data_IF_184208324501
#
_entry.id   IF_184208324501
#
_cell.length_a   1.000
_cell.length_b   1.000
_cell.length_c   1.000
_cell.angle_alpha   90.00
_cell.angle_beta   90.00
_cell.angle_gamma   90.00
#
_symmetry.space_group_name_H-M   'P 1'
#
loop_
_entity.id
_entity.type
_entity.pdbx_description
1 polymer ?
#
# COMPACT_ATOMS: atom_id res chain seq x y z
N UNK A 1 2.84 -52.87 -24.81
CA UNK A 1 2.87 -52.24 -26.26
C UNK A 1 2.87 -50.71 -25.65
N UNK A 2 3.93 -50.83 -25.88
CA UNK A 2 5.15 -50.17 -26.95
C UNK A 2 4.82 -48.69 -27.66
N UNK A 3 5.60 -47.55 -27.02
CA UNK A 3 6.21 -46.70 -27.89
C UNK A 3 5.98 -46.16 -28.95
N UNK A 4 5.48 -45.01 -28.80
CA UNK A 4 5.82 -44.00 -29.93
C UNK A 4 6.07 -42.12 -29.53
N UNK A 5 7.15 -41.87 -29.29
CA UNK A 5 7.04 -40.42 -29.40
C UNK A 5 8.63 -40.23 -29.27
N UNK A 6 9.21 -40.07 -30.93
CA UNK A 6 10.73 -39.69 -31.15
C UNK A 6 10.13 -38.54 -32.56
N UNK A 7 11.30 -37.87 -32.74
CA UNK A 7 11.58 -36.92 -33.74
C UNK A 7 10.81 -35.88 -34.35
N UNK A 8 10.94 -34.75 -34.17
CA UNK A 8 11.05 -33.64 -35.08
C UNK A 8 12.23 -32.35 -34.56
N UNK A 9 13.14 -32.47 -34.44
CA UNK A 9 14.29 -31.90 -34.79
C UNK A 9 15.05 -31.36 -36.00
N UNK A 10 14.17 -30.40 -36.19
CA UNK A 10 14.35 -29.04 -37.27
C UNK A 10 15.45 -28.37 -37.44
N UNK A 11 16.77 -28.33 -37.55
CA UNK A 11 17.59 -28.10 -37.81
C UNK A 11 17.43 -27.02 -39.02
N UNK A 12 17.38 -25.41 -38.46
CA UNK A 12 17.91 -24.51 -39.41
C UNK A 12 18.92 -23.56 -39.38
N UNK A 13 19.87 -24.48 -39.99
CA UNK A 13 21.06 -23.17 -40.19
C UNK A 13 21.08 -22.40 -41.38
N UNK A 14 21.07 -20.96 -40.92
CA UNK A 14 21.03 -19.69 -41.70
C UNK A 14 22.54 -19.77 -42.18
N UNK A 15 23.45 -19.66 -43.13
CA UNK A 15 24.57 -19.28 -43.29
C UNK A 15 24.23 -17.90 -43.57
N UNK A 16 25.32 -17.00 -42.84
CA UNK A 16 25.73 -15.78 -42.44
C UNK A 16 26.90 -15.24 -43.63
N UNK A 17 27.09 -14.94 -44.47
CA UNK A 17 27.91 -14.54 -45.42
C UNK A 17 28.27 -13.56 -44.75
N UNK A 18 29.83 -13.41 -44.06
CA UNK A 18 30.91 -12.02 -43.82
C UNK A 18 31.11 -11.33 -45.22
N UNK A 19 30.14 -10.27 -45.07
CA UNK A 19 31.37 -8.92 -45.68
C UNK A 19 31.73 -7.81 -44.68
N UNK A 20 32.94 -8.26 -44.45
CA UNK A 20 33.95 -7.33 -43.32
C UNK A 20 33.93 -5.92 -44.68
N UNK A 21 33.22 -5.13 -43.68
CA UNK A 21 33.63 -3.48 -43.37
C UNK A 21 34.42 -3.16 -42.52
N UNK A 22 35.88 -3.01 -42.02
CA UNK A 22 36.12 -3.14 -41.26
C UNK A 22 36.55 -1.30 -41.05
N UNK A 23 35.40 -0.74 -40.34
CA UNK A 23 35.28 0.88 -40.13
C UNK A 23 36.21 0.66 -38.81
N UNK A 24 37.70 1.35 -39.02
CA UNK A 24 38.32 1.70 -38.09
C UNK A 24 37.78 2.83 -36.67
N UNK A 25 37.36 2.23 -35.69
CA UNK A 25 36.57 3.38 -34.43
C UNK A 25 37.80 4.35 -33.94
N UNK A 26 37.34 5.95 -34.20
CA UNK A 26 38.16 6.68 -33.79
C UNK A 26 38.82 6.35 -32.49
N UNK A 27 40.21 6.40 -32.44
CA UNK A 27 40.65 6.63 -30.93
C UNK A 27 40.05 7.53 -30.12
N UNK A 28 39.68 7.09 -28.85
CA UNK A 28 39.62 7.82 -27.61
C UNK A 28 40.38 9.36 -27.76
N UNK A 29 39.74 10.35 -27.81
CA UNK A 29 40.57 11.55 -27.41
C UNK A 29 40.68 11.36 -25.97
N UNK A 30 42.13 12.36 -25.53
CA UNK A 30 42.94 12.40 -24.03
C UNK A 30 41.44 13.12 -23.55
N UNK A 31 40.89 13.64 -23.80
CA UNK A 31 39.90 14.48 -23.09
C UNK A 31 38.08 14.04 -22.68
N UNK A 32 38.46 12.84 -23.33
CA UNK A 32 37.18 11.79 -23.07
C UNK A 32 37.14 11.26 -21.24
N UNK A 33 38.59 11.57 -20.71
CA UNK A 33 39.16 11.15 -19.69
C UNK A 33 38.55 11.80 -17.99
N UNK A 34 37.48 12.40 -18.70
CA UNK A 34 37.54 13.54 -17.39
C UNK A 34 35.38 13.76 -17.29
N UNK A 35 34.88 12.46 -17.95
CA UNK A 35 33.65 12.72 -17.53
C UNK A 35 33.72 11.22 -16.76
N UNK A 36 33.80 11.45 -15.41
CA UNK A 36 33.64 11.10 -13.73
C UNK A 36 32.16 10.56 -14.24
N UNK A 37 31.84 9.86 -14.71
CA UNK A 37 30.41 9.17 -14.04
C UNK A 37 30.12 9.76 -12.65
N UNK A 38 29.38 10.58 -12.26
CA UNK A 38 29.06 10.76 -11.34
C UNK A 38 28.09 9.50 -11.03
N UNK A 39 28.59 8.47 -10.74
CA UNK A 39 27.27 7.58 -10.02
C UNK A 39 26.67 8.29 -8.47
N UNK A 40 25.69 8.62 -9.42
CA UNK A 40 25.09 9.17 -8.41
C UNK A 40 24.78 8.27 -7.56
N UNK A 41 25.31 8.09 -6.42
CA UNK A 41 24.93 7.46 -5.00
C UNK A 41 23.68 7.24 -4.95
N UNK A 42 22.98 6.05 -4.78
CA UNK A 42 21.96 5.88 -4.45
C UNK A 42 22.14 5.76 -3.15
N UNK A 43 21.39 6.96 -2.41
CA UNK A 43 21.18 6.47 -1.11
C UNK A 43 20.44 5.77 -0.49
N UNK A 44 21.02 4.91 0.49
CA UNK A 44 20.32 3.57 1.18
C UNK A 44 19.30 4.52 1.95
N UNK A 45 18.09 4.29 1.61
CA UNK A 45 17.25 4.88 3.17
C UNK A 45 18.01 4.39 4.25
N UNK A 46 18.86 5.48 5.20
CA UNK A 46 18.39 5.41 6.78
C UNK A 46 17.87 4.22 7.41
N UNK A 47 18.61 3.15 8.05
CA UNK A 47 17.20 1.93 8.85
C UNK A 47 17.20 2.90 10.14
N UNK A 48 16.14 3.71 9.60
CA UNK A 48 15.81 4.33 10.96
C UNK A 48 14.22 3.86 11.65
N UNK A 49 13.67 3.95 12.34
CA UNK A 49 12.23 3.56 13.14
C UNK A 49 10.79 4.56 12.18
N UNK A 50 11.52 5.82 11.47
CA UNK A 50 10.39 6.30 10.73
C UNK A 50 10.23 5.62 9.49
N UNK A 51 11.65 5.71 8.94
CA UNK A 51 11.97 4.90 7.58
C UNK A 51 11.04 3.03 7.49
N UNK A 52 11.46 2.28 8.27
CA UNK A 52 10.77 1.65 8.95
C UNK A 52 9.31 1.14 8.42
N UNK A 53 8.44 2.23 9.48
CA UNK A 53 7.36 2.21 9.53
C UNK A 53 6.64 3.14 8.59
N UNK A 54 7.34 3.85 7.66
CA UNK A 54 7.04 4.57 6.31
C UNK A 54 6.83 3.37 4.89
N UNK A 55 7.70 2.62 5.02
CA UNK A 55 7.75 1.28 4.27
C UNK A 55 6.61 0.66 4.82
N UNK A 56 6.66 0.04 5.50
CA UNK A 56 5.48 -0.88 6.19
C UNK A 56 3.58 -0.11 5.75
N UNK A 57 3.65 0.95 5.84
CA UNK A 57 2.34 2.13 5.22
C UNK A 57 2.16 2.55 3.98
N UNK A 58 3.57 2.08 3.24
CA UNK A 58 3.57 1.79 1.68
C UNK A 58 2.97 1.25 1.20
N UNK A 59 3.74 -0.22 2.05
CA UNK A 59 3.45 -1.60 1.45
C UNK A 59 1.65 -1.56 1.18
N UNK A 60 1.55 -1.28 2.69
CA UNK A 60 0.09 -1.56 2.88
C UNK A 60 -0.96 -0.46 1.93
N UNK A 61 -0.93 0.56 1.83
CA UNK A 61 -1.46 1.45 1.04
C UNK A 61 -1.61 0.60 -0.08
N UNK A 62 -0.46 0.76 -0.72
CA UNK A 62 -0.31 -0.08 -2.05
C UNK A 62 -1.14 -1.57 -1.92
N UNK A 63 -1.46 -2.18 -1.26
CA UNK A 63 -2.40 -3.39 -0.77
C UNK A 63 -3.97 -2.71 -0.98
N UNK A 64 -4.11 -1.66 -0.13
CA UNK A 64 -5.32 -1.20 0.47
C UNK A 64 -6.17 -0.39 -0.69
N UNK A 65 -5.63 0.09 -1.19
CA UNK A 65 -6.27 1.36 -2.46
C UNK A 65 -6.80 0.60 -3.20
N UNK A 66 -6.00 -0.30 -4.27
CA UNK A 66 -6.25 -1.22 -5.69
C UNK A 66 -7.52 -2.02 -5.12
N UNK A 67 -7.63 -2.83 -4.00
CA UNK A 67 -8.80 -3.58 -3.41
C UNK A 67 -10.03 -2.50 -2.89
N UNK A 68 -10.12 -1.44 -2.73
CA UNK A 68 -11.09 -0.50 -2.60
C UNK A 68 -11.89 0.04 -4.18
N UNK A 69 -10.50 -0.09 -4.58
CA UNK A 69 -10.92 0.33 -6.25
C UNK A 69 -11.68 -0.64 -7.18
N UNK A 70 -11.21 -2.20 -7.18
CA UNK A 70 -11.52 -3.00 -7.64
C UNK A 70 -13.36 -3.39 -7.47
N UNK A 71 -13.76 -2.92 -6.36
CA UNK A 71 -15.10 -3.13 -5.80
C UNK A 71 -16.05 -2.00 -6.83
N UNK A 72 -16.53 -2.14 -7.65
CA UNK A 72 -17.71 -1.75 -8.57
C UNK A 72 -18.55 -0.91 -7.41
N UNK A 73 -18.78 0.84 -8.02
CA UNK A 73 -19.74 1.86 -6.78
C UNK A 73 -21.18 1.13 -6.74
N UNK A 74 -21.92 0.79 -7.55
CA UNK A 74 -23.05 0.01 -7.01
C UNK A 74 -22.63 -0.96 -6.07
N UNK A 75 -21.85 -1.59 -5.44
CA UNK A 75 -21.65 -2.68 -4.59
C UNK A 75 -20.72 -2.00 -3.60
N UNK A 76 -20.76 -0.83 -3.10
CA UNK A 76 -20.06 -0.04 -1.67
C UNK A 76 -21.25 -0.03 -1.10
N UNK A 77 -22.25 -0.82 -1.45
CA UNK A 77 -23.38 -1.04 0.04
C UNK A 77 -23.49 -2.71 -0.02
N UNK A 78 -22.58 -3.53 -0.13
CA UNK A 78 -22.42 -4.68 -0.17
C UNK A 78 -21.73 -5.07 1.11
N UNK A 79 -23.07 -5.67 2.32
CA UNK A 79 -22.43 -6.80 3.68
C UNK A 79 -23.24 -8.04 3.34
N UNK A 80 -22.17 -9.13 3.86
CA UNK A 80 -22.67 -10.49 4.23
C UNK A 80 -24.11 -10.41 4.87
N UNK A 81 -24.69 -11.66 3.83
CA UNK A 81 -26.04 -11.95 4.03
C UNK A 81 -26.53 -13.20 4.97
N UNK A 82 -25.80 -14.19 4.42
CA UNK A 82 -25.92 -15.80 4.78
C UNK A 82 -24.83 -15.53 6.23
N UNK A 83 -25.79 -15.97 7.42
CA UNK A 83 -25.04 -16.33 8.81
C UNK A 83 -25.53 -15.51 9.51
N UNK A 84 -24.46 -15.44 10.47
CA UNK A 84 -24.69 -14.12 11.58
C UNK A 84 -23.93 -12.80 11.58
N UNK A 85 -24.56 -12.35 10.98
CA UNK A 85 -23.74 -11.01 10.03
C UNK A 85 -24.85 -9.89 10.32
N UNK A 86 -25.10 -9.45 11.59
CA UNK A 86 -25.92 -8.84 11.43
C UNK A 86 -25.28 -7.60 12.66
N UNK A 87 -25.64 -5.94 11.91
CA UNK A 87 -24.55 -4.70 12.24
C UNK A 87 -23.22 -4.79 11.20
N UNK A 88 -22.79 -5.76 10.48
CA UNK A 88 -21.33 -5.77 10.06
C UNK A 88 -21.76 -4.75 9.16
N UNK A 89 -20.68 -3.99 8.95
CA UNK A 89 -20.17 -2.65 8.23
C UNK A 89 -20.44 -2.92 7.01
N UNK A 90 -20.95 -2.82 5.95
CA UNK A 90 -20.74 -2.26 4.41
C UNK A 90 -19.15 -2.29 3.65
N UNK A 91 -19.16 -2.54 2.62
CA UNK A 91 -17.51 -2.76 2.13
C UNK A 91 -17.08 -1.00 2.44
N UNK A 92 -18.09 -0.16 1.71
CA UNK A 92 -17.93 1.29 1.57
C UNK A 92 -17.90 1.73 2.96
N UNK A 93 -18.52 1.14 4.31
CA UNK A 93 -18.36 1.69 5.70
C UNK A 93 -17.04 1.23 6.35
N UNK A 94 -16.62 -0.03 5.72
CA UNK A 94 -15.48 -0.51 6.41
C UNK A 94 -14.58 0.82 6.09
N UNK A 95 -14.16 1.24 4.20
CA UNK A 95 -13.52 1.92 4.26
C UNK A 95 -13.26 3.37 5.00
N UNK A 96 -14.54 3.99 5.06
CA UNK A 96 -14.98 4.80 5.45
C UNK A 96 -14.22 4.77 7.18
N UNK A 97 -14.53 3.56 7.71
CA UNK A 97 -13.97 3.42 9.19
C UNK A 97 -12.43 3.00 9.56
N UNK A 98 -12.03 3.08 8.47
CA UNK A 98 -10.21 2.59 8.39
C UNK A 98 -9.67 4.14 8.61
N UNK A 99 -10.12 4.61 7.52
CA UNK A 99 -10.28 6.17 6.95
C UNK A 99 -10.37 6.70 8.31
N UNK A 100 -11.16 7.10 8.85
CA UNK A 100 -11.54 7.79 10.42
C UNK A 100 -10.53 7.27 11.57
N UNK A 101 -9.94 5.73 11.43
CA UNK A 101 -9.45 5.27 12.49
C UNK A 101 -7.84 6.17 12.27
N UNK A 102 -7.86 6.02 11.29
CA UNK A 102 -6.16 6.38 10.73
C UNK A 102 -5.84 7.62 11.13
N UNK A 103 -6.91 8.29 10.86
CA UNK A 103 -7.10 10.10 11.16
C UNK A 103 -7.06 9.89 13.30
N UNK A 104 -7.58 9.57 13.86
CA UNK A 104 -7.64 9.36 14.86
C UNK A 104 -6.25 8.88 15.74
N UNK A 105 -5.81 7.76 15.03
CA UNK A 105 -4.70 6.91 16.02
C UNK A 105 -3.27 7.99 15.51
N UNK A 106 -3.11 8.74 14.14
CA UNK A 106 -2.30 9.26 13.53
C UNK A 106 -2.70 10.90 14.29
N UNK A 107 -3.06 11.49 15.10
CA UNK A 107 -3.59 12.74 15.65
C UNK A 107 -3.02 12.19 17.00
N UNK A 108 -3.46 11.08 17.65
CA UNK A 108 -2.76 11.05 18.57
C UNK A 108 -1.06 11.03 18.98
N UNK A 109 -0.36 10.05 17.63
CA UNK A 109 0.79 10.42 17.46
C UNK A 109 1.64 11.55 17.16
N UNK A 110 0.85 12.67 16.85
CA UNK A 110 1.27 13.85 16.35
C UNK A 110 0.83 14.57 17.63
N UNK A 111 -0.28 14.32 18.79
CA UNK A 111 -0.55 15.25 19.80
C UNK A 111 -1.68 16.15 19.09
N UNK A 112 -2.00 16.11 18.43
CA UNK A 112 -3.28 17.37 17.55
C UNK A 112 -4.60 16.39 17.79
N UNK A 113 -5.18 17.04 17.27
CA UNK A 113 -6.93 16.87 16.93
C UNK A 113 -6.92 16.09 15.57
N UNK A 114 -7.64 15.15 15.39
CA UNK A 114 -8.05 14.80 13.72
C UNK A 114 -8.55 16.02 12.86
N UNK A 115 -7.73 16.48 11.84
CA UNK A 115 -7.72 17.46 10.94
C UNK A 115 -8.68 17.68 10.05
N UNK A 116 -9.58 16.84 10.36
CA UNK A 116 -11.29 16.20 9.38
C UNK A 116 -12.11 15.66 10.39
N UNK A 117 -13.53 15.58 10.34
CA UNK A 117 -14.78 15.08 10.53
C UNK A 117 -14.18 13.59 10.45
N UNK A 118 -14.11 12.49 11.39
CA UNK A 118 -14.49 11.46 11.55
C UNK A 118 -15.33 10.32 12.12
N UNK A 119 -16.47 11.36 11.95
CA UNK A 119 -18.06 10.55 12.64
C UNK A 119 -18.09 10.38 13.73
N UNK A 120 -19.21 9.80 13.60
CA UNK A 120 -19.77 9.23 14.91
C UNK A 120 -18.73 7.77 15.49
N UNK A 121 -18.49 7.08 16.57
CA UNK A 121 -17.82 5.93 16.36
C UNK A 121 -16.96 5.73 15.52
N UNK A 122 -15.87 6.51 14.87
CA UNK A 122 -15.32 6.24 13.93
C UNK A 122 -15.48 5.92 12.80
N UNK A 123 -17.01 5.99 12.40
CA UNK A 123 -17.92 5.44 10.52
C UNK A 123 -17.28 6.95 9.58
N UNK A 124 -16.23 7.41 9.91
CA UNK A 124 -16.15 8.86 8.95
C UNK A 124 -17.28 9.48 8.63
N UNK A 125 -17.36 10.29 7.91
CA UNK A 125 -18.03 11.78 7.60
C UNK A 125 -19.69 11.18 7.04
N UNK A 126 -20.76 11.91 7.50
CA UNK A 126 -21.85 11.71 6.71
C UNK A 126 -21.86 12.21 5.40
N UNK A 127 -21.41 13.13 5.53
CA UNK A 127 -20.87 13.49 3.46
C UNK A 127 -20.32 13.04 2.32
N UNK A 128 -19.48 11.99 3.35
CA UNK A 128 -18.73 11.31 1.80
C UNK A 128 -19.58 9.90 1.52
N UNK A 129 -20.03 10.24 0.35
CA UNK A 129 -20.96 9.01 0.04
C UNK A 129 -20.64 8.07 -0.93
N UNK A 130 -20.01 8.62 -2.08
CA UNK A 130 -19.84 8.35 -2.94
C UNK A 130 -18.44 7.65 -3.16
N UNK A 131 -18.28 6.40 -4.02
CA UNK A 131 -16.87 5.52 -4.11
C UNK A 131 -15.81 7.20 -4.24
N UNK A 132 -15.62 8.07 -5.27
CA UNK A 132 -14.67 8.96 -5.53
C UNK A 132 -14.37 9.24 -4.05
N UNK A 133 -15.56 10.13 -3.37
CA UNK A 133 -15.22 10.55 -1.84
C UNK A 133 -14.93 9.69 -0.90
N UNK A 134 -14.72 8.44 -0.93
CA UNK A 134 -14.58 7.43 -0.05
C UNK A 134 -13.37 7.08 -0.35
N UNK A 135 -12.71 6.81 -1.62
CA UNK A 135 -11.34 6.93 -2.20
C UNK A 135 -10.51 7.59 -1.44
N UNK A 136 -10.87 8.85 -1.88
CA UNK A 136 -10.14 10.52 -1.80
C UNK A 136 -9.98 10.19 0.12
N UNK A 137 -11.08 9.98 0.50
CA UNK A 137 -10.99 10.15 2.17
C UNK A 137 -9.88 9.12 2.89
N UNK A 138 -9.92 8.09 2.33
CA UNK A 138 -9.33 6.90 2.86
C UNK A 138 -7.61 7.11 2.26
N UNK A 139 -7.37 7.54 1.20
CA UNK A 139 -6.01 7.98 0.24
C UNK A 139 -5.71 9.01 1.37
N UNK A 140 -5.86 10.18 1.11
CA UNK A 140 -5.54 11.57 2.41
C UNK A 140 -5.66 10.53 4.10
N UNK A 141 -6.02 9.75 4.74
CA UNK A 141 -5.83 9.34 6.02
C UNK A 141 -4.82 8.40 5.91
N UNK A 142 -4.08 7.68 4.99
CA UNK A 142 -2.76 7.43 4.61
C UNK A 142 -1.76 8.24 4.60
N UNK A 143 -1.95 9.52 3.45
CA UNK A 143 -1.08 10.24 3.63
C UNK A 143 -0.65 10.72 5.01
N UNK A 144 -1.89 11.35 5.61
CA UNK A 144 -2.07 11.64 7.48
C UNK A 144 -1.15 10.78 8.07
N UNK A 145 -1.16 9.69 8.46
CA UNK A 145 -0.49 8.55 8.77
C UNK A 145 1.15 8.74 8.28
N UNK A 146 1.09 8.80 6.98
CA UNK A 146 2.52 8.80 6.58
C UNK A 146 3.52 9.92 7.46
N UNK A 147 2.19 11.16 7.20
CA UNK A 147 3.32 12.29 7.90
C UNK A 147 3.31 12.22 9.71
N UNK A 148 2.20 11.35 10.57
CA UNK A 148 2.60 11.37 11.72
C UNK A 148 3.96 10.19 12.33
N UNK A 149 3.92 9.46 10.99
CA UNK A 149 5.27 8.26 11.51
C UNK A 149 6.52 8.68 11.10
N UNK A 150 6.11 10.05 10.59
CA UNK A 150 7.28 10.77 9.91
C UNK A 150 8.30 11.00 11.46
N UNK A 151 7.91 11.67 11.97
CA UNK A 151 7.65 12.19 13.59
C UNK A 151 8.38 11.41 14.54
N UNK A 152 8.27 9.60 14.58
CA UNK A 152 8.36 8.78 15.23
C UNK A 152 9.94 8.26 15.18
N UNK A 153 10.87 8.90 16.31
CA UNK A 153 12.08 8.22 16.23
C UNK A 153 13.17 7.64 17.85
N UNK A 154 13.77 7.08 17.78
CA UNK A 154 14.23 6.39 18.55
C UNK A 154 13.98 6.85 19.95
N UNK A 155 13.97 8.26 20.48
CA UNK A 155 13.99 9.10 21.69
C UNK A 155 12.48 8.75 21.92
N UNK A 156 11.50 9.20 21.17
CA UNK A 156 9.79 8.91 21.50
C UNK A 156 9.29 8.14 21.03
N UNK A 157 9.78 7.08 20.38
CA UNK A 157 9.18 6.06 20.03
C UNK A 157 8.09 5.43 20.95
N UNK A 158 8.73 5.39 22.23
CA UNK A 158 7.97 4.50 23.29
C UNK A 158 7.59 5.81 24.63
N UNK A 159 7.86 7.07 24.21
CA UNK A 159 7.40 7.89 25.17
C UNK A 159 6.00 7.69 25.38
N UNK A 160 5.23 8.67 26.47
CA UNK A 160 3.88 8.06 26.57
C UNK A 160 3.09 9.43 25.87
N UNK A 161 2.29 9.31 25.03
CA UNK A 161 1.38 9.90 24.98
C UNK A 161 -0.31 9.58 25.02
N UNK A 162 -1.25 10.64 24.87
CA UNK A 162 -2.74 10.79 25.21
C UNK A 162 -3.17 8.95 24.45
N UNK A 163 -4.01 8.13 25.44
CA UNK A 163 -4.47 7.28 24.52
C UNK A 163 -6.17 7.79 24.08
N UNK A 164 -6.01 7.95 22.56
CA UNK A 164 -7.62 8.36 21.91
C UNK A 164 -8.82 7.59 22.26
N UNK A 165 -8.21 6.29 23.21
CA UNK A 165 -9.73 5.31 23.17
C UNK A 165 -10.13 5.40 25.00
N UNK A 166 -9.76 6.14 25.39
CA UNK A 166 -9.84 6.95 26.85
C UNK A 166 -9.38 6.97 27.97
N UNK A 167 -9.11 6.78 29.08
CA UNK A 167 -8.08 6.82 30.35
C UNK A 167 -6.71 6.04 29.69
N UNK A 168 -5.47 6.69 30.62
CA UNK A 168 -4.39 6.30 30.71
C UNK A 168 -3.68 6.93 29.24
N UNK A 169 -2.65 6.20 29.23
CA UNK A 169 -1.12 6.15 28.23
C UNK A 169 -1.39 5.36 26.96
N UNK A 170 -0.87 5.85 26.21
CA UNK A 170 -0.23 4.99 25.10
C UNK A 170 1.02 5.25 24.81
N UNK A 171 1.46 5.21 23.53
CA UNK A 171 2.64 5.67 23.16
C UNK A 171 2.64 5.31 21.30
N UNK A 172 3.53 6.13 20.78
CA UNK A 172 3.60 6.20 19.49
C UNK A 172 3.78 5.24 18.75
N UNK A 173 4.53 4.30 18.76
CA UNK A 173 4.78 2.85 18.45
C UNK A 173 3.92 2.03 18.71
N UNK A 174 2.85 1.97 19.74
CA UNK A 174 2.17 1.25 19.74
C UNK A 174 0.58 1.63 19.00
N UNK A 175 0.76 3.41 19.06
CA UNK A 175 -0.42 3.74 17.99
C UNK A 175 0.00 3.19 15.87
N UNK A 176 1.30 3.34 15.96
CA UNK A 176 1.37 2.91 14.61
C UNK A 176 1.45 1.42 14.55
N UNK A 177 1.84 0.83 15.37
CA UNK A 177 1.41 -1.06 15.12
C UNK A 177 -0.21 -1.21 15.33
N UNK A 178 -0.95 -0.46 15.81
CA UNK A 178 -2.16 -0.92 15.89
C UNK A 178 -2.83 -0.47 14.64
N UNK A 179 -2.40 0.87 14.03
CA UNK A 179 -3.03 0.99 12.78
C UNK A 179 -2.64 0.18 11.46
N UNK A 180 -1.55 -0.77 11.33
CA UNK A 180 -0.80 -1.46 10.81
C UNK A 180 -2.19 -2.32 11.32
N UNK A 181 -2.11 -3.46 12.31
CA UNK A 181 -3.35 -4.27 12.85
C UNK A 181 -4.33 -4.34 12.22
N UNK A 182 -5.02 -3.00 12.53
CA UNK A 182 -6.35 -2.62 11.86
C UNK A 182 -6.73 -2.34 10.79
N UNK A 183 -5.68 -2.12 10.15
CA UNK A 183 -6.00 -1.78 8.40
C UNK A 183 -6.05 -2.99 7.67
N UNK A 184 -5.08 -4.19 7.67
CA UNK A 184 -5.01 -5.84 7.70
C UNK A 184 -5.91 -6.31 8.35
N UNK A 185 -6.51 -6.10 9.57
CA UNK A 185 -8.26 -6.87 9.78
C UNK A 185 -8.96 -6.79 8.91
N UNK A 186 -9.38 -5.14 8.83
CA UNK A 186 -10.16 -5.05 7.72
C UNK A 186 -10.06 -4.99 6.35
N UNK A 187 -8.48 -5.13 5.84
CA UNK A 187 -7.91 -5.53 4.55
C UNK A 187 -8.76 -7.12 4.02
N UNK A 188 -8.56 -7.96 5.18
CA UNK A 188 -9.11 -9.11 5.34
C UNK A 188 -10.55 -9.35 5.15
N UNK A 189 -11.50 -8.78 5.90
CA UNK A 189 -12.64 -8.79 5.74
C UNK A 189 -12.93 -8.21 3.95
N UNK A 190 -12.10 -7.46 3.75
CA UNK A 190 -12.85 -6.45 2.41
C UNK A 190 -12.35 -7.77 1.06
N UNK A 191 -11.29 -8.26 1.34
CA UNK A 191 -11.29 -9.46 0.73
C UNK A 191 -11.92 -10.47 0.26
N UNK A 192 -12.44 -10.70 1.40
CA UNK A 192 -13.90 -11.84 1.38
C UNK A 192 -14.72 -10.68 0.70
N UNK A 193 -15.39 -9.73 1.11
CA UNK A 193 -16.13 -8.75 0.35
C UNK A 193 -16.22 -9.05 -0.94
N UNK A 194 -15.20 -8.76 -2.05
CA UNK A 194 -14.99 -8.57 -3.14
C UNK A 194 -14.96 -9.63 -3.80
N UNK A 195 -14.42 -11.23 -2.96
CA UNK A 195 -14.33 -12.08 -3.95
C UNK A 195 -16.17 -12.73 -3.59
N UNK A 196 -17.08 -12.70 -2.36
CA UNK A 196 -18.56 -13.02 -2.43
C UNK A 196 -18.81 -12.32 -3.32
N UNK A 197 -18.50 -11.04 -4.19
CA UNK A 197 -19.43 -10.31 -5.07
C UNK A 197 -18.54 -11.03 -6.72
N UNK A 198 -17.57 -12.19 -6.69
CA UNK A 198 -17.45 -12.32 -8.03
C UNK A 198 -15.85 -11.87 -8.71
N UNK A 199 -15.34 -10.94 -7.55
CA UNK A 199 -14.15 -10.46 -8.03
C UNK A 199 -13.07 -10.97 -7.58
N UNK A 200 -11.95 -11.08 -8.69
CA UNK A 200 -10.53 -11.79 -7.86
C UNK A 200 -9.53 -10.41 -7.26
N UNK A 201 -9.23 -10.24 -5.79
CA UNK A 201 -8.56 -9.19 -5.34
C UNK A 201 -7.28 -8.84 -6.05
N UNK A 202 -6.96 -7.93 -6.20
CA UNK A 202 -5.76 -7.43 -7.33
C UNK A 202 -4.27 -8.01 -6.60
N UNK A 203 -4.14 -8.52 -5.18
CA UNK A 203 -3.19 -8.59 -4.64
C UNK A 203 -3.22 -10.27 -4.62
N UNK A 204 -4.07 -10.68 -5.44
CA UNK A 204 -4.19 -12.29 -5.96
C UNK A 204 -4.09 -12.44 -7.43
N UNK A 205 -3.75 -12.07 -8.43
CA UNK A 205 -3.72 -11.35 -9.88
C UNK A 205 -2.17 -11.99 -9.77
N UNK A 206 -1.62 -12.57 -10.71
CA UNK A 206 -0.71 -13.02 -10.87
C UNK A 206 -0.77 -13.60 -12.36
#
# INVERSE_FOLDING_TARGET
>A
MRNMWQLFIALFLVAVSSYGIAQEMPKPGKDDAKRTHEVEEVVKPELNVANVLKTSFTHLQRTFLPLAMAMPENKYGFAPTDGEFKGVRTFGQQLKHVAASNYVYASSILGEKPPVDVGEEEDGPASVKTKDEILKYVNDSFAYVQKAVATINAKNLVSPIKNPFGQGEATRLAMATLIIGHCNDHYGQMVEYVRMNGIVPPASMH
#
